data_IF_484020156658
#
_entry.id   IF_484020156658
#
_cell.length_a   1.000
_cell.length_b   1.000
_cell.length_c   1.000
_cell.angle_alpha   90.00
_cell.angle_beta   90.00
_cell.angle_gamma   90.00
#
_symmetry.space_group_name_H-M   'P 1'
#
loop_
_entity.id
_entity.type
_entity.pdbx_description
1 polymer ?
#
# COMPACT_ATOMS: atom_id res chain seq x y z
N UNK A 1 -12.22 8.82 -3.69
CA UNK A 1 -11.67 8.24 -2.13
C UNK A 1 -12.98 6.93 -2.71
N UNK A 2 -12.44 6.04 -2.03
CA UNK A 2 -12.89 4.63 -1.74
C UNK A 2 -14.04 4.68 -1.25
N UNK A 3 -15.36 4.15 -1.08
CA UNK A 3 -15.97 4.36 -0.53
C UNK A 3 -15.87 3.44 1.06
N UNK A 4 -15.79 4.29 1.87
CA UNK A 4 -15.61 3.66 3.37
C UNK A 4 -16.49 2.41 3.81
N UNK A 5 -17.45 1.89 2.96
CA UNK A 5 -17.78 1.01 3.34
C UNK A 5 -17.90 -0.20 2.55
N UNK A 6 -16.61 -0.23 2.30
CA UNK A 6 -15.29 -1.29 1.69
C UNK A 6 -14.02 -1.38 2.43
N UNK A 7 -14.48 -0.55 3.74
CA UNK A 7 -13.03 -0.80 4.31
C UNK A 7 -13.58 -2.01 5.44
N UNK A 8 -11.89 -3.01 5.51
CA UNK A 8 -12.44 -4.71 6.34
C UNK A 8 -11.49 -4.25 7.11
N UNK A 9 -11.51 -4.44 8.79
CA UNK A 9 -10.76 -4.90 10.01
C UNK A 9 -9.67 -5.86 9.56
N UNK A 10 -8.58 -5.76 9.71
CA UNK A 10 -7.52 -7.03 9.87
C UNK A 10 -6.80 -6.72 11.48
N UNK A 11 -5.93 -7.83 11.52
CA UNK A 11 -5.41 -8.31 12.50
C UNK A 11 -4.15 -8.66 12.36
N UNK A 12 -2.90 -9.03 13.43
CA UNK A 12 -1.88 -9.77 13.22
C UNK A 12 -2.17 -11.28 12.69
N UNK A 13 -1.26 -11.96 11.69
CA UNK A 13 -0.99 -12.87 11.18
C UNK A 13 -2.19 -13.16 9.82
N UNK A 14 -3.06 -11.97 9.46
CA UNK A 14 -3.80 -11.94 8.64
C UNK A 14 -3.36 -11.57 7.34
N UNK A 15 -3.23 -12.22 6.11
CA UNK A 15 -2.70 -12.07 5.16
C UNK A 15 -3.97 -11.41 3.67
N UNK A 16 -3.23 -10.44 4.05
CA UNK A 16 -4.42 -9.03 2.65
C UNK A 16 -3.77 -9.47 1.05
N UNK A 17 -4.55 -9.94 0.39
CA UNK A 17 -4.26 -10.44 -0.94
C UNK A 17 -4.99 -9.26 -2.11
N UNK A 18 -3.93 -8.68 -3.31
CA UNK A 18 -4.40 -8.08 -3.98
C UNK A 18 -4.15 -8.26 -5.14
N UNK A 19 -5.20 -8.49 -6.07
CA UNK A 19 -5.02 -8.70 -7.29
C UNK A 19 -5.15 -8.02 -8.32
N UNK A 20 -4.02 -8.06 -9.43
CA UNK A 20 -3.60 -6.95 -10.26
C UNK A 20 -4.44 -6.20 -10.63
N UNK A 21 -4.52 -5.01 -10.49
CA UNK A 21 -5.46 -3.69 -11.00
C UNK A 21 -6.48 -3.63 -9.92
N UNK A 22 -6.36 -4.24 -8.59
CA UNK A 22 -6.86 -4.21 -7.50
C UNK A 22 -6.89 -2.66 -7.23
N UNK A 23 -7.59 -1.57 -7.00
CA UNK A 23 -7.73 -0.65 -6.22
C UNK A 23 -7.68 -0.40 -4.44
N UNK A 24 -6.81 -0.05 -4.06
CA UNK A 24 -6.51 0.00 -2.17
C UNK A 24 -6.18 0.63 -1.95
N UNK A 25 -6.25 0.92 -0.15
CA UNK A 25 -5.42 2.34 0.33
C UNK A 25 -5.13 1.70 1.87
N UNK A 26 -4.52 2.64 2.29
CA UNK A 26 -3.90 2.36 3.97
C UNK A 26 -5.34 2.17 4.86
N UNK A 27 -5.84 1.36 5.62
CA UNK A 27 -6.90 1.52 6.16
C UNK A 27 -6.75 2.05 7.41
N UNK A 28 -7.22 2.81 8.65
CA UNK A 28 -7.35 3.17 9.72
C UNK A 28 -6.50 2.72 10.80
N UNK A 29 -5.92 2.73 11.07
CA UNK A 29 -4.73 2.44 12.43
C UNK A 29 -5.35 2.50 13.76
N UNK A 30 -5.55 1.44 14.57
CA UNK A 30 -6.84 1.66 15.57
C UNK A 30 -5.67 0.78 16.87
N UNK A 31 -4.80 -0.02 16.05
CA UNK A 31 -3.45 -0.49 17.42
C UNK A 31 -2.45 0.20 16.99
N UNK A 32 -1.14 0.95 17.31
CA UNK A 32 -0.11 1.02 17.39
C UNK A 32 0.89 0.03 18.14
N UNK A 33 2.21 0.13 18.13
CA UNK A 33 2.81 0.07 16.98
C UNK A 33 1.79 -1.28 16.09
N UNK A 34 1.84 -0.95 14.78
CA UNK A 34 2.03 -2.00 13.63
C UNK A 34 2.94 -2.03 12.58
N UNK A 35 3.04 -3.27 12.29
CA UNK A 35 4.20 -3.69 11.07
C UNK A 35 3.67 -4.44 9.97
N UNK A 36 3.64 -4.34 8.73
CA UNK A 36 3.47 -4.72 7.72
C UNK A 36 4.62 -5.22 6.34
N UNK A 37 4.34 -6.50 6.62
CA UNK A 37 5.28 -7.41 5.69
C UNK A 37 4.25 -7.43 4.53
N UNK A 38 5.11 -7.12 2.95
CA UNK A 38 4.55 -6.77 2.08
C UNK A 38 5.65 -7.58 1.13
N UNK A 39 4.72 -8.29 0.25
CA UNK A 39 5.73 -9.70 -0.56
C UNK A 39 4.98 -9.18 -2.20
N UNK A 40 5.59 -8.95 -3.23
CA UNK A 40 5.05 -8.20 -4.56
C UNK A 40 6.34 -9.35 -5.45
N UNK A 41 5.61 -10.13 -6.01
CA UNK A 41 6.33 -11.22 -7.11
C UNK A 41 5.41 -11.03 -8.03
N UNK A 42 6.38 -10.94 -9.05
CA UNK A 42 7.34 -10.70 -9.71
C UNK A 42 7.81 -9.39 -9.21
N UNK A 43 9.44 -8.65 -9.18
CA UNK A 43 9.20 -7.41 -8.68
C UNK A 43 8.51 -6.36 -9.56
N UNK A 44 7.75 -5.59 -9.12
CA UNK A 44 6.94 -4.60 -10.09
C UNK A 44 7.92 -3.51 -10.10
N UNK A 45 7.80 -2.91 -11.58
CA UNK A 45 8.30 -1.87 -11.68
C UNK A 45 7.73 -0.52 -11.62
N UNK A 46 8.58 0.27 -11.37
CA UNK A 46 8.39 1.77 -10.53
C UNK A 46 7.16 2.30 -11.26
N UNK A 47 7.03 2.13 -12.42
CA UNK A 47 6.33 2.90 -13.00
C UNK A 47 4.67 2.18 -12.97
N UNK A 48 4.43 0.71 -12.11
CA UNK A 48 3.32 0.14 -12.05
C UNK A 48 2.13 0.85 -10.89
N UNK A 49 2.67 1.63 -10.33
CA UNK A 49 2.49 2.47 -9.20
C UNK A 49 1.13 3.39 -9.46
N UNK A 50 0.20 3.98 -9.38
CA UNK A 50 -0.48 4.90 -10.16
C UNK A 50 -1.55 5.25 -8.56
N UNK A 51 -1.21 6.61 -8.09
CA UNK A 51 -1.62 7.53 -7.05
C UNK A 51 -3.26 7.88 -7.74
N UNK A 52 -4.09 7.15 -7.12
CA UNK A 52 -5.41 8.02 -7.14
C UNK A 52 -5.55 9.08 -7.30
N UNK A 53 -5.50 9.47 -6.08
CA UNK A 53 -5.03 11.16 -5.84
C UNK A 53 -3.93 11.24 -5.51
N UNK A 54 -3.62 12.28 -6.75
CA UNK A 54 -2.15 13.03 -6.78
C UNK A 54 -1.32 13.44 -5.10
N UNK A 55 -2.54 13.94 -4.36
CA UNK A 55 -2.03 14.93 -3.06
C UNK A 55 -1.32 13.39 -1.99
N UNK A 56 -1.92 12.08 -2.72
CA UNK A 56 -1.23 11.28 -1.68
C UNK A 56 0.40 11.16 -1.87
N UNK A 57 0.20 11.31 -2.95
CA UNK A 57 1.69 10.91 -3.56
C UNK A 57 2.33 10.54 -4.90
N UNK A 58 3.77 10.12 -5.50
CA UNK A 58 3.70 9.74 -7.01
C UNK A 58 4.66 8.57 -6.85
N UNK A 59 4.83 7.65 -7.70
CA UNK A 59 5.53 7.06 -7.68
C UNK A 59 7.02 6.62 -7.83
N UNK A 60 7.15 7.97 -8.16
CA UNK A 60 8.89 8.67 -7.54
C UNK A 60 8.95 8.97 -5.76
N UNK A 61 8.26 9.29 -5.34
CA UNK A 61 7.94 9.40 -4.19
C UNK A 61 8.11 8.52 -3.17
N UNK A 62 7.57 7.50 -3.97
CA UNK A 62 6.93 6.36 -2.86
C UNK A 62 8.50 5.46 -2.92
N UNK A 63 8.86 5.18 -4.32
CA UNK A 63 9.87 4.26 -4.25
C UNK A 63 11.17 4.97 -3.54
N UNK A 64 11.54 6.46 -3.80
CA UNK A 64 12.66 6.68 -3.71
C UNK A 64 12.89 6.58 -1.77
N UNK A 65 11.73 6.40 -1.37
CA UNK A 65 12.17 5.74 0.36
C UNK A 65 12.53 4.64 0.76
N UNK A 66 12.60 3.36 -0.43
CA UNK A 66 13.27 2.37 -0.84
C UNK A 66 14.98 1.86 -1.46
N UNK A 67 15.60 3.67 -1.27
CA UNK A 67 16.87 3.60 -1.98
C UNK A 67 17.70 3.31 -0.62
N UNK A 68 18.62 2.88 -0.73
CA UNK A 68 20.07 2.93 0.36
C UNK A 68 20.45 4.29 0.83
N UNK A 69 19.75 4.82 1.21
CA UNK A 69 20.78 5.86 1.83
C UNK A 69 21.93 5.61 2.22
N UNK A 70 23.29 6.36 1.21
CA UNK A 70 24.33 5.85 1.38
C UNK A 70 25.57 6.58 2.26
#
# INVERSE_FOLDING_TARGET
MGDADTETAFGPGELLFFERGTLHAMPTVTEQPVVFLSVDTPRREPTDIIFVNPEDGSPETFIARKAPQG
#
